data_IF_321998241690
#
_entry.id   IF_321998241690
#
_cell.length_a   1.000
_cell.length_b   1.000
_cell.length_c   1.000
_cell.angle_alpha   90.00
_cell.angle_beta   90.00
_cell.angle_gamma   90.00
#
_symmetry.space_group_name_H-M   'P 1'
#
loop_
_entity.id
_entity.type
_entity.pdbx_description
1 polymer ?
#
# COMPACT_ATOMS: atom_id res chain seq x y z
N UNK A 1 7.78 3.45 -5.73
CA UNK A 1 7.17 2.86 -6.71
C UNK A 1 5.95 2.79 -6.95
N UNK A 2 5.10 2.69 -7.96
CA UNK A 2 3.21 3.21 -8.15
C UNK A 2 3.20 1.48 -8.49
N UNK A 3 3.92 1.08 -9.71
CA UNK A 3 3.68 -0.09 -10.04
C UNK A 3 4.35 -1.29 -9.32
N UNK A 4 5.27 -1.77 -8.55
CA UNK A 4 5.74 -2.97 -7.69
C UNK A 4 4.32 -2.63 -6.32
N UNK A 5 3.46 -1.51 -5.78
CA UNK A 5 2.91 -1.61 -5.07
C UNK A 5 1.01 -1.83 -5.40
N UNK A 6 1.26 -1.60 -6.88
CA UNK A 6 0.37 -2.16 -7.60
C UNK A 6 0.28 -3.68 -7.73
N UNK A 7 1.58 -4.11 -8.42
CA UNK A 7 1.20 -5.68 -7.92
C UNK A 7 1.64 -6.45 -6.77
N UNK A 8 1.94 -5.66 -5.77
CA UNK A 8 1.62 -6.39 -4.64
C UNK A 8 0.66 -6.30 -3.99
N UNK A 9 -0.30 -5.15 -4.17
CA UNK A 9 -1.73 -5.07 -3.91
C UNK A 9 -2.60 -5.90 -5.16
N UNK A 10 -2.50 -6.28 -6.12
CA UNK A 10 -3.11 -7.39 -6.79
C UNK A 10 -2.72 -8.83 -6.42
N UNK A 11 -1.46 -9.25 -6.48
CA UNK A 11 -1.42 -10.24 -5.38
C UNK A 11 -1.66 -10.76 -4.24
N UNK A 12 -2.10 -9.57 -3.20
CA UNK A 12 -2.17 -9.90 -1.97
C UNK A 12 -4.00 -10.23 -2.26
N UNK A 13 -4.58 -9.04 -2.72
CA UNK A 13 -5.94 -9.09 -3.14
C UNK A 13 -6.13 -10.41 -3.92
N UNK A 14 -5.56 -10.97 -4.70
CA UNK A 14 -5.66 -12.39 -5.35
C UNK A 14 -5.88 -13.78 -4.38
N UNK A 15 -4.94 -13.77 -3.46
CA UNK A 15 -4.38 -14.36 -2.29
C UNK A 15 -5.29 -14.67 -1.12
N UNK A 16 -5.73 -13.27 -0.72
CA UNK A 16 -6.83 -13.18 -0.11
C UNK A 16 -8.27 -13.63 -0.30
N UNK A 17 -8.60 -13.82 -1.76
CA UNK A 17 -9.84 -14.31 -2.29
C UNK A 17 -9.49 -16.13 -2.11
N UNK A 18 -8.26 -16.33 -2.73
CA UNK A 18 -8.07 -17.99 -2.31
C UNK A 18 -8.22 -18.28 -1.02
N UNK A 19 -7.66 -17.83 -0.25
CA UNK A 19 -7.82 -17.85 1.57
C UNK A 19 -9.02 -17.66 2.01
N UNK A 20 -9.90 -16.86 1.65
CA UNK A 20 -11.53 -17.13 2.11
C UNK A 20 -12.10 -19.12 1.32
N UNK A 21 -12.09 -18.87 -0.10
CA UNK A 21 -11.97 -20.31 -0.51
C UNK A 21 -11.55 -21.24 0.45
N UNK A 22 -10.35 -20.90 1.13
CA UNK A 22 -9.78 -22.27 1.85
C UNK A 22 -10.17 -22.24 2.95
N UNK A 23 -10.63 -21.21 3.91
CA UNK A 23 -11.38 -21.42 4.95
C UNK A 23 -12.57 -22.00 5.06
N UNK A 24 -12.92 -21.70 4.05
CA UNK A 24 -14.48 -22.27 3.47
C UNK A 24 -14.18 -23.91 3.33
N UNK A 25 -12.80 -24.76 3.17
CA UNK A 25 -12.88 -26.11 2.82
C UNK A 25 -13.32 -26.13 1.59
N UNK A 26 -13.86 -25.37 0.62
CA UNK A 26 -14.50 -25.20 -1.01
C UNK A 26 -13.23 -25.24 -1.95
N UNK A 27 -13.31 -25.59 -3.16
CA UNK A 27 -12.23 -25.78 -3.68
C UNK A 27 -11.48 -24.29 -4.54
N UNK A 28 -10.68 -24.51 -4.57
CA UNK A 28 -9.49 -22.90 -5.01
C UNK A 28 -10.24 -22.05 -5.43
N UNK A 29 -10.94 -22.43 -6.77
CA UNK A 29 -11.17 -21.47 -7.44
C UNK A 29 -12.37 -21.76 -8.10
N UNK A 30 -13.78 -22.32 -6.99
CA UNK A 30 -15.01 -22.27 -7.09
C UNK A 30 -15.41 -21.03 -7.59
N UNK A 31 -15.09 -19.79 -7.47
CA UNK A 31 -15.76 -18.62 -8.52
C UNK A 31 -14.45 -18.25 -8.77
N UNK A 32 -14.23 -18.44 -9.96
CA UNK A 32 -13.30 -17.60 -11.25
C UNK A 32 -12.98 -16.21 -11.14
N UNK A 33 -13.97 -15.68 -11.43
CA UNK A 33 -14.34 -14.46 -11.54
C UNK A 33 -14.29 -13.54 -10.61
N UNK A 34 -14.07 -13.99 -9.10
CA UNK A 34 -14.26 -12.84 -8.04
C UNK A 34 -12.63 -13.09 -7.96
N UNK A 35 -11.78 -13.76 -7.65
CA UNK A 35 -10.44 -13.61 -7.86
C UNK A 35 -9.53 -12.42 -8.56
N UNK A 36 -10.30 -12.24 -9.97
CA UNK A 36 -9.92 -11.53 -10.40
C UNK A 36 -10.45 -9.52 -10.34
N UNK A 37 -11.65 -10.35 -9.75
CA UNK A 37 -12.23 -8.80 -9.35
C UNK A 37 -11.31 -8.49 -7.92
N UNK A 38 -10.83 -9.35 -6.90
CA UNK A 38 -10.17 -9.12 -5.88
C UNK A 38 -8.38 -8.68 -6.29
N UNK A 39 -7.97 -9.00 -7.13
CA UNK A 39 -6.85 -8.47 -8.11
C UNK A 39 -6.74 -7.45 -8.42
N UNK A 40 -7.68 -7.36 -9.17
CA UNK A 40 -7.74 -5.58 -9.55
C UNK A 40 -7.96 -4.19 -8.35
N UNK A 41 -8.98 -5.15 -7.38
CA UNK A 41 -9.55 -4.36 -6.03
C UNK A 41 -8.21 -3.97 -5.45
N UNK A 42 -7.45 -5.05 -5.24
CA UNK A 42 -6.07 -5.17 -4.40
C UNK A 42 -5.17 -4.25 -4.82
N UNK A 43 -5.28 -3.91 -6.39
CA UNK A 43 -3.35 -3.33 -6.86
C UNK A 43 -4.40 -2.00 -6.91
N UNK A 44 -5.82 -1.39 -6.98
CA UNK A 44 -6.45 -0.24 -6.96
C UNK A 44 -5.91 0.45 -5.29
N UNK A 45 -6.04 -0.68 -4.73
CA UNK A 45 -6.04 -0.25 -2.78
C UNK A 45 -4.67 -0.19 -2.81
N UNK A 46 -3.51 -1.03 -3.30
CA UNK A 46 -1.94 -0.81 -3.37
C UNK A 46 -1.54 0.60 -4.03
N UNK A 47 -2.09 0.96 -5.11
CA UNK A 47 -1.76 2.60 -5.43
C UNK A 47 -1.92 3.53 -5.03
N UNK A 48 -3.29 3.14 -4.10
CA UNK A 48 -4.07 4.37 -3.51
C UNK A 48 -3.24 4.98 -2.04
N UNK A 49 -2.82 3.72 -1.47
CA UNK A 49 -1.91 3.68 -0.44
C UNK A 49 -1.09 4.17 -0.21
N UNK A 50 0.00 4.17 -1.42
CA UNK A 50 1.15 4.80 -1.86
C UNK A 50 0.86 6.22 -2.58
N UNK A 51 -0.05 6.82 -2.72
CA UNK A 51 -0.33 8.12 -2.88
C UNK A 51 -1.10 8.69 -1.55
N UNK A 52 -1.67 8.10 -0.61
CA UNK A 52 -2.34 8.49 0.63
C UNK A 52 -1.10 9.08 1.27
N UNK A 53 0.14 7.86 1.36
CA UNK A 53 0.98 8.00 1.93
C UNK A 53 2.24 9.56 1.62
N UNK A 54 2.17 9.91 0.34
CA UNK A 54 2.62 11.40 -0.21
C UNK A 54 2.02 12.34 0.22
N UNK A 55 0.37 12.17 0.02
CA UNK A 55 -0.54 13.38 0.71
C UNK A 55 -0.11 13.08 1.96
N UNK A 56 -0.37 12.54 3.31
CA UNK A 56 -0.04 12.63 4.53
C UNK A 56 1.33 13.39 4.79
N UNK A 57 2.72 12.94 3.96
CA UNK A 57 4.16 13.49 4.28
C UNK A 57 3.81 14.81 3.84
N UNK A 58 3.34 15.41 2.58
CA UNK A 58 3.17 16.81 2.74
C UNK A 58 2.49 17.71 3.45
N UNK A 59 1.08 17.19 4.09
CA UNK A 59 0.29 17.74 4.95
C UNK A 59 1.42 17.80 6.10
N UNK A 60 1.83 16.74 6.60
CA UNK A 60 2.97 17.07 7.59
C UNK A 60 4.06 17.91 7.61
N UNK A 61 4.87 17.50 6.85
CA UNK A 61 5.98 19.12 6.23
C UNK A 61 5.10 20.61 5.92
N UNK A 62 4.03 20.73 5.74
CA UNK A 62 3.12 22.16 5.65
C UNK A 62 2.88 22.50 7.27
N UNK A 63 2.58 21.75 7.88
CA UNK A 63 2.26 22.08 9.68
C UNK A 63 3.96 21.88 10.09
N UNK A 64 4.98 21.66 9.82
CA UNK A 64 6.53 21.41 10.50
C UNK A 64 6.83 23.01 9.85
N UNK A 65 6.68 23.37 8.83
CA UNK A 65 6.83 24.55 7.95
C UNK A 65 5.97 25.58 9.25
N UNK A 66 5.17 25.38 9.38
CA UNK A 66 4.34 26.47 10.03
C UNK A 66 5.42 26.43 11.56
N UNK A 67 5.46 25.36 12.28
CA UNK A 67 6.57 25.25 12.99
C UNK A 67 8.20 25.89 13.18
N UNK A 68 8.62 25.99 11.76
CA UNK A 68 9.93 26.22 11.96
C UNK A 68 10.44 24.92 12.32
N UNK A 69 10.18 24.12 11.68
CA UNK A 69 10.76 22.79 11.84
C UNK A 69 11.18 22.21 10.12
N UNK A 70 12.16 21.20 10.78
CA UNK A 70 12.65 21.34 8.99
C UNK A 70 11.84 19.80 8.41
N UNK A 71 11.83 19.84 6.63
CA UNK A 71 10.57 18.87 6.42
C UNK A 71 11.48 17.17 6.49
N UNK A 72 10.42 16.59 6.70
CA UNK A 72 10.55 15.20 6.51
C UNK A 72 10.63 14.83 5.32
N UNK A 73 11.96 14.27 5.22
CA UNK A 73 12.27 13.39 3.75
C UNK A 73 12.52 11.69 3.17
N UNK A 74 12.21 11.48 2.32
CA UNK A 74 12.28 9.81 2.64
C UNK A 74 13.25 9.30 2.83
N UNK A 75 13.78 8.16 3.54
CA UNK A 75 15.25 7.71 4.10
C UNK A 75 15.21 6.09 3.06
N UNK A 76 16.56 6.14 2.20
CA UNK A 76 16.92 4.54 2.03
C UNK A 76 17.06 3.51 2.90
N UNK A 77 16.97 4.00 4.14
CA UNK A 77 18.14 3.26 5.24
C UNK A 77 16.77 2.07 5.58
N UNK A 78 17.75 0.80 5.63
CA UNK A 78 17.12 -0.74 5.81
C UNK A 78 16.92 -0.44 7.29
N UNK A 79 16.50 0.06 7.77
CA UNK A 79 16.55 0.35 9.35
C UNK A 79 15.13 0.81 9.84
N UNK A 80 13.98 0.71 9.15
CA UNK A 80 12.82 0.58 9.78
C UNK A 80 12.36 2.12 9.43
N UNK A 81 13.01 3.21 9.39
CA UNK A 81 12.45 4.94 9.85
C UNK A 81 12.53 5.25 8.41
N UNK A 82 11.20 5.16 7.98
CA UNK A 82 11.03 5.57 6.73
C UNK A 82 10.94 6.85 6.17
N UNK A 83 11.40 8.03 7.26
CA UNK A 83 11.19 8.92 7.10
C UNK A 83 11.98 9.95 8.05
N UNK A 84 12.55 10.75 7.94
CA UNK A 84 13.80 11.46 8.88
C UNK A 84 13.90 12.86 8.29
N UNK A 85 13.94 13.99 9.70
CA UNK A 85 14.08 15.22 9.31
C UNK A 85 15.38 15.83 8.49
N UNK A 86 15.16 16.56 7.48
CA UNK A 86 16.27 16.92 6.36
C UNK A 86 17.29 18.15 7.45
N UNK A 87 18.20 17.77 7.86
CA UNK A 87 18.89 18.42 8.65
C UNK A 87 19.82 19.75 7.64
#
# INVERSE_FOLDING_TARGET
>A
MGLTAMVVGSVSGFGMQMMNNALQKVPLSRKPWLHVTYFFLGGWIGQRWVRLEKELVMDINEIRADKGLPPLVGTNAMLGLKYVPQN
#
